data_IF_954960356128
#
_entry.id   IF_954960356128
#
_cell.length_a   1.000
_cell.length_b   1.000
_cell.length_c   1.000
_cell.angle_alpha   90.00
_cell.angle_beta   90.00
_cell.angle_gamma   90.00
#
_symmetry.space_group_name_H-M   'P 1'
#
loop_
_entity.id
_entity.type
_entity.pdbx_description
1 polymer ?
#
# COMPACT_ATOMS: atom_id res chain seq x y z
N UNK A 1 -25.71 6.56 -9.69
CA UNK A 1 -25.38 6.28 -8.19
C UNK A 1 -24.96 4.90 -7.85
N UNK A 2 -23.78 4.90 -8.24
CA UNK A 2 -23.52 3.21 -7.70
C UNK A 2 -21.59 3.67 -7.66
N UNK A 3 -21.21 3.19 -6.56
CA UNK A 3 -19.83 2.14 -5.85
C UNK A 3 -19.66 2.33 -4.48
N UNK A 4 -20.04 1.52 -3.59
CA UNK A 4 -19.14 1.09 -2.29
C UNK A 4 -18.39 -0.07 -2.65
N UNK A 5 -18.29 0.02 -4.20
CA UNK A 5 -17.87 -1.98 -4.20
C UNK A 5 -16.46 -1.85 -4.31
N UNK A 6 -15.43 -0.60 -4.42
CA UNK A 6 -14.14 -0.75 -4.97
C UNK A 6 -13.47 -0.29 -3.13
N UNK A 7 -14.08 0.20 -2.76
CA UNK A 7 -13.68 1.20 -0.75
C UNK A 7 -13.87 -0.38 -0.26
N UNK A 8 -14.82 -1.40 -0.82
CA UNK A 8 -14.80 -2.42 0.61
C UNK A 8 -13.67 -3.35 0.39
N UNK A 9 -13.29 -3.65 -1.53
CA UNK A 9 -11.90 -4.42 -1.86
C UNK A 9 -11.14 -3.99 -1.27
N UNK A 10 -10.51 -2.01 -1.25
CA UNK A 10 -9.37 -2.18 -0.57
C UNK A 10 -9.49 -2.57 0.60
N UNK A 11 -10.29 -2.05 1.85
CA UNK A 11 -10.63 -2.44 3.24
C UNK A 11 -10.77 -3.87 3.44
N UNK A 12 -10.89 -4.94 2.88
CA UNK A 12 -10.97 -5.98 3.00
C UNK A 12 -9.68 -6.64 2.60
N UNK A 13 -8.80 -5.96 1.75
CA UNK A 13 -7.39 -6.76 1.42
C UNK A 13 -6.68 -6.50 2.11
N UNK A 14 -6.62 -5.16 3.07
CA UNK A 14 -5.66 -4.17 3.59
C UNK A 14 -6.00 -5.07 5.12
N UNK A 15 -7.40 -5.48 5.28
CA UNK A 15 -7.54 -6.39 6.37
C UNK A 15 -6.67 -7.42 7.04
N UNK A 16 -7.15 -8.45 5.49
CA UNK A 16 -6.13 -9.55 5.57
C UNK A 16 -4.33 -9.57 5.76
N UNK A 17 -3.75 -8.24 4.53
CA UNK A 17 -2.90 -8.48 4.42
C UNK A 17 -1.87 -7.93 5.72
N UNK A 18 -2.83 -7.07 6.60
CA UNK A 18 -1.98 -6.95 7.64
C UNK A 18 -1.84 -7.82 8.82
N UNK A 19 -2.66 -8.96 8.90
CA UNK A 19 -2.64 -10.25 9.98
C UNK A 19 -1.42 -10.90 9.80
N UNK A 20 -0.65 -10.95 8.47
CA UNK A 20 0.78 -11.59 8.51
C UNK A 20 1.73 -10.80 8.23
N UNK A 21 3.44 -11.04 8.41
CA UNK A 21 4.21 -10.81 7.85
C UNK A 21 4.27 -10.34 6.15
N UNK A 22 4.54 -9.28 6.03
CA UNK A 22 4.00 -9.01 4.49
C UNK A 22 5.05 -9.55 3.51
N UNK A 23 6.36 -10.58 3.73
CA UNK A 23 7.46 -11.61 3.24
C UNK A 23 6.26 -12.52 2.43
N UNK A 24 4.98 -12.80 3.68
CA UNK A 24 4.25 -14.24 3.18
C UNK A 24 2.72 -14.04 2.93
N UNK A 25 2.32 -12.28 2.04
CA UNK A 25 1.29 -12.03 1.95
C UNK A 25 0.56 -12.64 1.08
N UNK A 26 -0.69 -12.84 1.31
CA UNK A 26 -1.17 -13.26 0.41
C UNK A 26 -1.42 -12.36 -0.45
N UNK A 27 -1.00 -13.47 -2.17
CA UNK A 27 -1.19 -12.75 -3.63
C UNK A 27 -2.22 -12.08 -4.13
N UNK A 28 -3.33 -12.64 -3.84
CA UNK A 28 -4.80 -11.99 -4.11
C UNK A 28 -4.90 -11.00 -3.94
N UNK A 29 -4.86 -10.90 -1.76
CA UNK A 29 -4.91 -9.91 -1.51
C UNK A 29 -4.21 -8.28 -1.71
N UNK A 30 -2.67 -8.80 -1.71
CA UNK A 30 -2.02 -7.69 -2.22
C UNK A 30 -2.44 -7.31 -3.71
N UNK A 31 -2.14 -8.03 -4.66
CA UNK A 31 -3.12 -7.71 -6.41
C UNK A 31 -4.47 -6.52 -6.23
N UNK A 32 -5.38 -7.33 -5.09
CA UNK A 32 -6.27 -6.44 -4.93
C UNK A 32 -6.14 -5.10 -4.58
N UNK A 33 -5.37 -4.95 -3.27
CA UNK A 33 -5.31 -3.81 -2.39
C UNK A 33 -4.45 -2.72 -3.53
N UNK A 34 -3.54 -3.72 -4.44
CA UNK A 34 -2.67 -2.64 -5.28
C UNK A 34 -3.46 -1.91 -6.26
N UNK A 35 -4.52 -2.89 -7.33
CA UNK A 35 -5.50 -2.28 -7.96
C UNK A 35 -6.33 -1.35 -7.80
N UNK A 36 -6.28 -1.37 -6.09
CA UNK A 36 -7.78 -0.83 -5.83
C UNK A 36 -7.18 0.99 -5.65
N UNK A 37 -5.81 0.95 -5.11
CA UNK A 37 -5.25 2.11 -4.81
C UNK A 37 -4.81 3.17 -6.26
N UNK A 38 -4.13 1.75 -7.69
CA UNK A 38 -3.54 2.29 -8.40
C UNK A 38 -5.08 2.61 -9.42
N UNK A 39 -5.59 2.20 -10.15
CA UNK A 39 -7.36 1.86 -10.86
C UNK A 39 -9.03 2.33 -10.52
N UNK A 40 -8.72 2.47 -8.94
CA UNK A 40 -10.11 2.60 -8.61
C UNK A 40 -10.60 4.09 -8.19
N UNK A 41 -11.50 4.60 -8.45
CA UNK A 41 -12.09 5.95 -7.72
C UNK A 41 -12.39 5.65 -6.19
N UNK A 42 -11.85 4.77 -5.31
CA UNK A 42 -11.98 4.58 -4.12
C UNK A 42 -11.14 6.04 -3.19
N UNK A 43 -12.18 5.94 -2.05
CA UNK A 43 -12.10 7.26 -1.46
C UNK A 43 -10.86 7.54 -0.59
N UNK A 44 -9.77 6.77 -0.58
CA UNK A 44 -8.65 6.81 0.29
C UNK A 44 -8.79 7.13 1.78
N UNK A 45 -9.21 8.20 2.06
CA UNK A 45 -9.43 9.14 3.07
C UNK A 45 -10.35 8.19 4.01
N UNK A 46 -11.84 8.06 3.05
CA UNK A 46 -12.38 7.06 3.88
C UNK A 46 -12.60 5.51 4.49
N UNK A 47 -11.94 5.26 3.75
CA UNK A 47 -10.93 3.79 3.96
C UNK A 47 -9.86 4.28 5.11
N UNK A 48 -9.35 4.60 5.07
CA UNK A 48 -7.88 4.83 6.11
C UNK A 48 -8.97 5.28 7.50
N UNK A 49 -9.48 5.97 7.77
CA UNK A 49 -10.46 6.19 8.49
C UNK A 49 -10.81 4.92 9.31
N UNK A 50 -11.98 4.22 8.33
CA UNK A 50 -12.43 2.83 8.22
C UNK A 50 -11.54 2.02 9.12
N UNK A 51 -10.06 1.58 8.09
CA UNK A 51 -9.62 0.99 8.94
C UNK A 51 -9.07 1.46 10.22
N UNK A 52 -8.29 2.37 10.52
CA UNK A 52 -7.76 2.66 11.89
C UNK A 52 -8.93 3.02 12.98
N UNK A 53 -10.31 2.96 12.61
CA UNK A 53 -11.10 2.49 14.07
C UNK A 53 -11.38 1.23 14.04
N UNK A 54 -10.66 0.32 13.32
CA UNK A 54 -11.08 -1.65 13.57
C UNK A 54 -9.67 -2.00 13.58
N UNK A 55 -8.60 -1.04 13.32
CA UNK A 55 -7.44 -1.90 14.03
C UNK A 55 -6.53 -0.73 15.02
N UNK A 56 -6.35 -1.54 15.94
CA UNK A 56 -5.49 -0.40 17.00
C UNK A 56 -3.82 -0.56 17.38
N UNK A 57 -3.68 -2.63 16.70
CA UNK A 57 -2.54 -2.52 16.65
C UNK A 57 -1.31 -1.78 15.72
N UNK A 58 -0.20 -1.40 16.20
CA UNK A 58 0.29 -0.97 15.90
C UNK A 58 1.23 -1.48 14.26
N UNK A 59 1.60 -2.79 14.97
CA UNK A 59 1.78 -3.77 13.28
C UNK A 59 1.40 -3.65 12.32
N UNK A 60 -0.04 -3.60 12.61
CA UNK A 60 -0.90 -3.58 11.60
C UNK A 60 -1.30 -2.23 11.16
N UNK A 61 -1.45 -1.06 11.72
CA UNK A 61 -1.14 0.26 11.20
C UNK A 61 0.28 0.59 10.48
N UNK A 62 1.13 0.05 10.95
CA UNK A 62 2.59 0.41 10.05
C UNK A 62 2.54 -0.48 8.80
N UNK A 63 1.69 -1.82 9.03
CA UNK A 63 1.97 -2.68 7.93
C UNK A 63 1.08 -2.09 6.82
N UNK A 64 -0.39 -1.68 7.17
CA UNK A 64 -1.35 -0.85 5.87
C UNK A 64 -0.61 0.91 5.51
N UNK A 65 0.05 1.36 6.39
CA UNK A 65 0.44 2.60 6.15
C UNK A 65 1.75 2.41 4.95
N UNK A 66 2.80 1.28 5.41
CA UNK A 66 3.90 0.85 4.46
C UNK A 66 2.88 0.42 3.41
N UNK A 67 2.33 -0.30 2.64
CA UNK A 67 1.48 -0.99 1.46
C UNK A 67 1.14 0.48 0.74
N UNK A 68 0.53 1.51 1.64
CA UNK A 68 -0.17 1.91 0.69
C UNK A 68 0.50 3.49 0.19
N UNK A 69 2.12 3.39 1.03
CA UNK A 69 2.99 4.18 0.53
C UNK A 69 3.96 3.51 -0.53
N UNK A 70 3.96 2.18 -0.39
CA UNK A 70 4.74 1.32 -1.24
C UNK A 70 3.78 1.47 -2.77
N UNK A 71 2.73 1.69 -2.57
CA UNK A 71 2.10 1.08 -3.78
C UNK A 71 2.12 2.48 -4.86
N UNK A 72 2.59 3.82 -4.04
CA UNK A 72 2.88 5.09 -4.67
C UNK A 72 4.51 4.85 -5.36
N UNK A 73 4.80 4.07 -5.19
CA UNK A 73 6.50 4.08 -5.92
C UNK A 73 6.21 3.34 -6.96
N UNK A 74 5.11 3.05 -7.68
CA UNK A 74 4.71 2.00 -8.91
C UNK A 74 5.10 3.26 -10.35
N UNK A 75 5.46 3.17 -11.07
CA UNK A 75 5.03 4.36 -12.47
C UNK A 75 4.13 4.34 -13.11
N UNK A 76 3.12 2.91 -13.05
CA UNK A 76 1.56 3.25 -12.98
C UNK A 76 0.97 3.99 -12.14
N UNK A 77 1.03 4.58 -11.21
CA UNK A 77 -0.04 5.57 -9.99
C UNK A 77 0.24 7.04 -10.80
N UNK A 78 -1.04 7.68 -10.97
CA UNK A 78 -1.03 8.82 -11.48
C UNK A 78 -0.42 10.09 -10.33
N UNK A 79 0.03 11.38 -10.10
CA UNK A 79 0.44 12.46 -9.29
C UNK A 79 -1.42 12.51 -8.48
N UNK A 80 -2.30 12.80 -8.81
CA UNK A 80 -3.09 12.57 -8.45
C UNK A 80 -3.51 11.93 -7.48
N UNK A 81 -3.30 10.22 -7.72
CA UNK A 81 -3.74 9.48 -6.83
C UNK A 81 -2.35 9.00 -6.11
N UNK A 82 -1.60 9.41 -6.10
CA UNK A 82 -0.15 9.67 -5.09
C UNK A 82 -0.79 10.48 -4.07
N UNK A 83 -1.04 12.02 -4.70
CA UNK A 83 -1.89 12.77 -3.76
C UNK A 83 -2.68 12.59 -2.95
N UNK A 84 -3.59 11.65 -3.04
CA UNK A 84 -4.74 11.13 -2.49
C UNK A 84 -4.03 10.26 -1.49
N UNK A 85 -3.54 8.91 -1.80
CA UNK A 85 -2.34 8.44 -0.90
C UNK A 85 -2.23 9.15 0.30
N UNK A 86 -1.51 10.34 -0.54
CA UNK A 86 -0.24 10.91 0.89
C UNK A 86 -1.58 11.60 1.76
N UNK A 87 -2.35 12.06 1.47
CA UNK A 87 -3.29 12.81 2.33
C UNK A 87 -4.02 11.74 3.09
N UNK A 88 -4.15 10.34 3.22
CA UNK A 88 -4.64 9.38 3.33
C UNK A 88 -3.47 8.73 4.56
N UNK A 89 -1.99 9.34 4.37
CA UNK A 89 -1.18 8.66 4.83
C UNK A 89 -1.36 9.27 6.05
N UNK A 90 -1.61 10.86 6.13
CA UNK A 90 -1.29 11.50 7.24
C UNK A 90 -1.97 11.07 8.38
N UNK A 91 -3.17 10.65 8.29
CA UNK A 91 -3.85 9.44 9.41
C UNK A 91 -2.72 8.96 10.17
N UNK A 92 -2.30 8.02 9.23
CA UNK A 92 -1.29 6.76 9.54
C UNK A 92 -0.14 7.39 10.66
N UNK A 93 0.42 8.41 9.73
CA UNK A 93 1.04 9.38 10.59
C UNK A 93 1.21 9.65 12.26
N UNK A 94 0.10 10.13 12.15
CA UNK A 94 -0.53 9.88 13.87
C UNK A 94 -0.91 8.98 14.30
N UNK A 95 -1.51 8.00 13.59
CA UNK A 95 -1.23 7.13 14.77
C UNK A 95 -0.42 5.96 14.91
N UNK A 96 0.42 5.98 13.92
CA UNK A 96 2.35 5.40 14.30
C UNK A 96 3.53 6.03 13.44
N UNK A 97 3.91 7.06 14.10
CA UNK A 97 5.02 8.31 13.80
C UNK A 97 6.12 7.13 12.85
N UNK A 98 6.25 7.84 11.38
CA UNK A 98 7.51 7.02 11.32
C UNK A 98 8.63 7.48 12.03
N UNK A 99 9.73 6.36 12.26
CA UNK A 99 10.87 6.45 12.26
C UNK A 99 11.90 7.52 11.19
N UNK A 100 12.73 7.97 11.96
CA UNK A 100 14.18 8.67 11.47
C UNK A 100 14.97 7.43 10.85
N UNK A 101 14.72 7.36 9.79
CA UNK A 101 15.88 5.91 9.18
C UNK A 101 17.30 7.09 9.13
N UNK A 102 18.41 7.11 10.42
CA UNK A 102 19.60 6.96 10.06
C UNK A 102 20.20 6.48 8.85
N UNK A 103 20.72 6.83 8.08
CA UNK A 103 20.83 6.64 6.49
C UNK A 103 22.73 5.74 7.14
N UNK A 104 22.69 4.39 7.82
CA UNK A 104 23.99 3.92 8.22
C UNK A 104 24.85 3.98 6.92
N UNK A 105 25.79 4.79 6.92
CA UNK A 105 27.03 4.69 5.78
C UNK A 105 27.46 3.08 5.14
N UNK A 106 27.39 2.60 4.00
CA UNK A 106 27.60 1.88 3.19
C UNK A 106 27.47 0.22 3.33
N UNK A 107 25.89 -0.09 3.72
CA UNK A 107 25.56 -1.31 3.84
C UNK A 107 26.17 -1.95 2.43
N UNK A 108 26.82 -3.18 2.52
CA UNK A 108 26.95 -4.32 1.70
C UNK A 108 25.60 -4.24 0.81
N UNK A 109 25.41 -4.41 -0.55
CA UNK A 109 24.97 -4.89 -1.69
C UNK A 109 24.38 -6.25 -0.93
N UNK A 110 24.45 -7.01 0.01
CA UNK A 110 23.62 -8.24 0.08
C UNK A 110 22.33 -7.76 1.36
N UNK A 111 22.59 -6.64 1.87
CA UNK A 111 22.01 -6.37 3.34
C UNK A 111 20.89 -4.79 2.71
N UNK A 112 20.38 -4.88 1.43
CA UNK A 112 19.52 -3.88 0.55
C UNK A 112 18.22 -4.15 2.03
N UNK A 113 18.18 -3.39 2.85
CA UNK A 113 16.57 -4.01 3.59
C UNK A 113 16.03 -2.25 3.33
N UNK A 114 14.62 -3.07 2.75
CA UNK A 114 13.75 -2.18 2.10
C UNK A 114 13.28 -0.66 3.19
N UNK A 115 14.34 -0.28 2.71
CA UNK A 115 14.58 1.53 3.93
C UNK A 115 13.01 2.41 3.91
N UNK A 116 11.68 1.73 3.16
CA UNK A 116 10.45 2.24 3.00
C UNK A 116 10.16 1.72 4.66
N UNK A 117 10.12 -0.02 4.29
CA UNK A 117 9.70 -0.55 5.71
C UNK A 117 10.93 0.06 6.89
N UNK A 118 11.73 0.55 6.56
CA UNK A 118 12.82 0.75 7.44
C UNK A 118 11.48 2.13 8.66
N UNK A 119 12.03 3.22 7.58
CA UNK A 119 11.48 4.16 7.92
C UNK A 119 9.66 4.15 8.31
N UNK A 120 9.04 3.01 8.47
CA UNK A 120 7.96 2.30 9.00
C UNK A 120 7.57 1.86 10.26
N UNK A 121 9.09 1.61 10.78
CA UNK A 121 9.55 0.86 12.10
C UNK A 121 9.62 -0.67 11.41
N UNK A 122 9.67 -1.09 10.30
CA UNK A 122 9.29 -2.58 10.30
C UNK A 122 10.76 -3.28 10.08
N UNK A 123 11.00 -4.45 10.27
CA UNK A 123 12.16 -4.68 10.04
C UNK A 123 12.31 -5.65 8.62
N UNK A 124 10.79 -5.98 8.42
CA UNK A 124 11.16 -6.50 6.91
C UNK A 124 9.89 -5.78 5.88
N UNK A 125 9.75 -5.88 4.65
CA UNK A 125 8.54 -5.30 3.87
C UNK A 125 8.39 -6.55 2.96
N UNK A 126 7.88 -6.25 1.92
CA UNK A 126 7.05 -7.23 1.07
C UNK A 126 8.32 -8.25 0.49
N UNK A 127 9.66 -8.07 0.08
CA UNK A 127 10.65 -9.09 -0.40
C UNK A 127 10.39 -9.12 -1.55
N UNK A 128 9.91 -10.68 -2.21
CA UNK A 128 9.89 -10.77 -3.37
C UNK A 128 8.80 -10.96 -3.91
N UNK A 129 7.47 -11.00 -2.83
CA UNK A 129 5.90 -10.60 -2.89
C UNK A 129 5.53 -9.67 -4.01
N UNK A 130 6.51 -8.43 -3.81
CA UNK A 130 6.26 -7.07 -4.70
C UNK A 130 6.37 -7.55 -6.33
N UNK A 131 6.94 -9.23 -6.71
CA UNK A 131 6.79 -9.13 -8.20
C UNK A 131 5.50 -9.87 -8.56
N UNK A 132 4.64 -10.13 -7.81
CA UNK A 132 3.38 -10.31 -8.21
C UNK A 132 2.63 -9.04 -8.38
N UNK A 133 3.04 -8.01 -8.27
CA UNK A 133 2.93 -6.70 -8.83
C UNK A 133 2.69 -6.14 -9.71
N UNK A 134 4.05 -7.12 -10.58
CA UNK A 134 4.90 -6.36 -11.91
C UNK A 134 3.81 -6.47 -13.41
N UNK A 135 3.01 -7.71 -13.43
CA UNK A 135 2.38 -7.50 -14.38
C UNK A 135 1.15 -5.99 -14.61
N UNK A 136 0.81 -5.94 -13.49
CA UNK A 136 -0.26 -4.77 -13.38
C UNK A 136 0.17 -3.71 -13.50
N UNK A 137 1.75 -3.46 -13.95
CA UNK A 137 2.50 -1.82 -13.42
C UNK A 137 2.21 -1.67 -14.80
N UNK A 138 1.69 -2.16 -16.17
CA UNK A 138 1.82 -1.94 -17.23
C UNK A 138 0.80 -0.79 -17.88
N UNK A 139 0.85 0.74 -18.79
CA UNK A 139 0.29 1.00 -19.61
C UNK A 139 -0.78 0.82 -20.39
N UNK A 140 -0.31 -0.87 -20.44
CA UNK A 140 -1.55 -1.58 -21.34
C UNK A 140 -2.87 -1.87 -20.42
N UNK A 141 -2.25 -2.53 -18.96
CA UNK A 141 -3.03 -2.91 -18.27
C UNK A 141 -4.11 -1.79 -17.76
N UNK A 142 -3.36 -1.06 -17.27
CA UNK A 142 -4.33 0.75 -17.44
C UNK A 142 -5.14 0.51 -17.94
N UNK A 143 -5.07 1.02 -19.46
CA UNK A 143 -6.10 1.05 -20.98
C UNK A 143 -6.80 0.16 -20.55
N UNK A 144 -6.84 -1.31 -20.60
CA UNK A 144 -7.77 -2.24 -20.19
C UNK A 144 -8.48 -1.78 -19.06
N UNK A 145 -8.43 -1.46 -17.80
CA UNK A 145 -8.90 -1.08 -17.07
C UNK A 145 -10.14 -0.25 -17.14
N UNK A 146 -9.92 0.75 -17.73
CA UNK A 146 -10.11 2.15 -18.14
C UNK A 146 -11.56 1.63 -18.98
N UNK A 147 -11.17 0.96 -20.10
CA UNK A 147 -11.76 0.37 -20.98
C UNK A 147 -12.67 -0.32 -20.91
N UNK A 148 -13.01 -1.23 -19.69
CA UNK A 148 -13.92 -1.60 -18.69
C UNK A 148 -14.72 -0.81 -18.31
N UNK A 149 -14.42 0.24 -17.73
CA UNK A 149 -15.31 1.54 -17.06
C UNK A 149 -16.25 2.69 -17.68
N UNK A 150 -15.70 2.08 -18.93
CA UNK A 150 -16.75 2.80 -19.86
C UNK A 150 -17.94 2.11 -20.19
#
# INVERSE_FOLDING_TARGET
MTKPANGRVLSSALDTLVKSPLKQADDAALVSAAKAVWYSNSDLMSVAQAFLSRHADEVEVRRAGYLLERFTRFSCVTDSRVSEVFKALELFWRSAPKHEVTSQAAVTLRSRRDELALSWGMSEGLGLKVQVLMPFQTRHYEAEQRAAFV
#
